data_IF_189393793727
#
_entry.id   IF_189393793727
#
_cell.length_a   1.000
_cell.length_b   1.000
_cell.length_c   1.000
_cell.angle_alpha   90.00
_cell.angle_beta   90.00
_cell.angle_gamma   90.00
#
_symmetry.space_group_name_H-M   'P 1'
#
loop_
_entity.id
_entity.type
_entity.pdbx_description
1 polymer ?
#
# COMPACT_ATOMS: atom_id res chain seq x y z
N UNK A 1 8.09 43.11 -9.87
CA UNK A 1 8.56 42.26 -11.13
C UNK A 1 8.41 40.89 -10.51
N UNK A 2 6.89 40.24 -10.51
CA UNK A 2 6.38 39.17 -10.13
C UNK A 2 7.49 38.07 -10.90
N UNK A 3 7.49 36.70 -9.88
CA UNK A 3 7.81 35.51 -10.75
C UNK A 3 6.70 34.67 -11.35
N UNK A 4 5.73 34.62 -11.75
CA UNK A 4 5.29 34.03 -12.14
C UNK A 4 5.82 32.44 -13.09
N UNK A 5 5.57 31.66 -12.50
CA UNK A 5 5.68 30.35 -13.01
C UNK A 5 6.44 29.56 -11.84
N UNK A 6 7.17 29.99 -10.49
CA UNK A 6 7.57 29.46 -9.31
C UNK A 6 6.57 27.92 -8.63
N UNK A 7 6.84 26.64 -9.06
CA UNK A 7 6.05 25.81 -8.46
C UNK A 7 6.80 25.51 -7.31
N UNK A 8 5.83 26.08 -5.94
CA UNK A 8 6.75 25.74 -4.80
C UNK A 8 6.41 24.41 -4.77
N UNK A 9 7.70 23.65 -4.16
CA UNK A 9 7.88 22.30 -4.47
C UNK A 9 7.60 21.54 -3.28
N UNK A 10 5.81 21.25 -2.62
CA UNK A 10 5.48 20.99 -1.41
C UNK A 10 6.37 19.47 -1.15
N UNK A 11 6.57 20.05 0.27
CA UNK A 11 7.50 19.20 1.13
C UNK A 11 6.35 17.44 1.49
N UNK A 12 6.89 16.81 0.77
CA UNK A 12 6.14 15.49 0.73
C UNK A 12 6.24 15.37 2.36
N UNK A 13 4.79 15.50 3.07
CA UNK A 13 4.53 14.52 3.99
C UNK A 13 4.90 13.25 4.36
N UNK A 14 4.93 12.45 5.21
CA UNK A 14 5.35 11.52 5.30
C UNK A 14 4.00 10.53 5.05
N UNK A 15 4.11 9.58 4.25
CA UNK A 15 2.66 8.67 4.24
C UNK A 15 2.49 8.27 5.64
N UNK A 16 1.24 8.45 5.38
CA UNK A 16 0.22 8.36 7.16
C UNK A 16 -0.32 6.69 6.85
N UNK A 17 0.27 6.56 8.14
CA UNK A 17 -0.17 5.08 7.58
C UNK A 17 -1.82 5.08 8.20
N UNK A 18 -2.18 4.01 7.06
CA UNK A 18 -3.39 2.90 7.24
C UNK A 18 -4.20 2.57 8.08
N UNK A 19 -5.41 2.80 8.34
CA UNK A 19 -6.17 2.03 10.08
C UNK A 19 -5.43 0.58 9.70
N UNK A 20 -5.50 -0.10 8.80
CA UNK A 20 -5.48 -1.39 8.45
C UNK A 20 -3.62 -1.79 9.02
N UNK A 21 -2.77 -0.72 8.41
CA UNK A 21 -1.32 -0.86 8.95
C UNK A 21 -1.15 -0.90 10.08
N UNK A 22 -1.57 0.08 10.82
CA UNK A 22 -1.26 0.38 12.15
C UNK A 22 -2.23 -1.48 12.92
N UNK A 23 -3.01 -1.66 12.47
CA UNK A 23 -3.97 -2.63 13.02
C UNK A 23 -3.06 -3.88 12.97
N UNK A 24 -2.74 -3.47 11.80
CA UNK A 24 -1.11 -5.32 11.95
C UNK A 24 -0.13 -4.87 12.21
N UNK A 25 0.56 -3.88 12.74
CA UNK A 25 1.68 -3.60 13.88
C UNK A 25 1.40 -3.61 15.15
N UNK A 26 -0.33 -3.71 15.47
CA UNK A 26 -0.68 -4.14 16.68
C UNK A 26 -0.45 -6.04 17.22
N UNK A 27 -0.68 -6.24 15.54
CA UNK A 27 -0.58 -7.79 15.55
C UNK A 27 0.30 -8.36 15.82
N UNK A 28 1.32 -7.51 15.42
CA UNK A 28 2.71 -8.32 15.57
C UNK A 28 3.44 -7.94 16.62
N UNK A 29 3.05 -6.78 16.99
CA UNK A 29 3.37 -6.75 18.86
C UNK A 29 2.98 -7.46 20.11
N UNK A 30 1.35 -7.83 19.68
CA UNK A 30 0.58 -8.99 20.18
C UNK A 30 1.12 -10.10 20.04
N UNK A 31 1.74 -10.74 19.11
CA UNK A 31 1.90 -11.89 18.74
C UNK A 31 3.35 -12.70 19.50
N UNK A 32 4.44 -11.22 19.28
CA UNK A 32 5.97 -11.13 19.78
C UNK A 32 5.73 -11.24 21.34
N UNK A 33 4.69 -10.51 22.07
CA UNK A 33 4.31 -10.62 23.09
C UNK A 33 4.16 -12.01 23.78
N UNK A 34 3.26 -12.71 23.09
CA UNK A 34 2.49 -14.27 23.40
C UNK A 34 3.33 -15.44 23.02
N UNK A 35 4.41 -14.86 22.01
CA UNK A 35 5.42 -15.80 21.98
C UNK A 35 6.36 -15.55 22.88
N UNK A 36 6.62 -14.77 23.94
CA UNK A 36 7.67 -14.92 24.80
C UNK A 36 6.51 -15.12 26.16
N UNK A 37 5.51 -15.28 25.94
CA UNK A 37 4.21 -15.97 27.28
C UNK A 37 4.57 -17.31 27.02
N UNK A 38 4.67 -17.64 25.67
CA UNK A 38 4.61 -19.63 25.20
C UNK A 38 5.66 -20.06 26.21
N UNK A 39 7.03 -19.19 25.59
CA UNK A 39 8.67 -19.36 26.46
C UNK A 39 8.38 -19.42 27.21
N UNK A 40 7.62 -19.03 28.67
CA UNK A 40 8.12 -18.85 29.87
C UNK A 40 6.56 -19.79 30.80
N UNK A 41 5.93 -20.49 29.77
CA UNK A 41 4.41 -20.78 30.15
C UNK A 41 4.78 -22.28 30.47
N UNK A 42 3.96 -22.83 31.73
CA UNK A 42 4.02 -24.57 31.39
C UNK A 42 3.39 -25.01 30.28
N UNK A 43 3.42 -26.23 30.36
CA UNK A 43 3.17 -27.10 29.42
C UNK A 43 1.56 -27.07 28.95
N UNK A 44 0.98 -27.04 30.38
CA UNK A 44 -0.47 -27.15 30.96
C UNK A 44 -0.84 -25.61 29.70
N UNK A 45 -0.29 -24.44 30.21
CA UNK A 45 -0.39 -23.21 30.20
C UNK A 45 -0.33 -22.83 28.56
N UNK A 46 0.75 -23.75 27.80
CA UNK A 46 1.33 -23.34 26.62
C UNK A 46 0.49 -23.56 25.36
N UNK A 47 -0.59 -24.53 25.37
CA UNK A 47 -1.87 -24.85 25.09
C UNK A 47 -2.47 -23.92 24.95
N UNK A 48 -3.49 -23.66 25.65
CA UNK A 48 -4.30 -22.14 26.00
C UNK A 48 -3.82 -20.96 24.96
N UNK A 49 -2.41 -20.71 25.09
CA UNK A 49 -1.81 -19.76 24.68
C UNK A 49 -1.52 -19.51 22.83
N UNK A 50 -0.89 -20.81 22.67
CA UNK A 50 -1.10 -21.65 21.39
C UNK A 50 -1.95 -21.09 20.00
N UNK A 51 -3.53 -21.44 21.05
CA UNK A 51 -4.52 -21.29 20.55
C UNK A 51 -5.13 -19.77 19.85
N UNK A 52 -4.86 -18.68 21.28
CA UNK A 52 -4.86 -17.33 21.03
C UNK A 52 -3.58 -17.10 19.79
N UNK A 53 -2.41 -17.76 19.50
CA UNK A 53 -1.03 -17.37 18.57
C UNK A 53 -1.92 -17.42 17.42
N UNK A 54 -2.75 -18.52 17.18
CA UNK A 54 -2.83 -19.20 15.49
C UNK A 54 -4.59 -18.31 15.55
N UNK A 55 -5.00 -18.29 16.16
CA UNK A 55 -6.20 -16.70 15.79
C UNK A 55 -5.55 -15.31 15.45
N UNK A 56 -4.90 -14.41 16.03
CA UNK A 56 -4.07 -13.60 16.11
C UNK A 56 -2.74 -14.22 14.13
N UNK A 57 -2.73 -14.86 14.38
CA UNK A 57 -1.80 -15.59 13.01
C UNK A 57 -3.17 -15.04 12.11
N UNK A 58 -4.27 -15.67 12.41
CA UNK A 58 -5.02 -15.82 11.16
C UNK A 58 -6.15 -14.60 10.42
N UNK A 59 -5.72 -13.54 11.72
CA UNK A 59 -6.41 -12.24 11.36
C UNK A 59 -5.37 -11.43 11.04
N UNK A 60 -3.89 -11.35 11.09
CA UNK A 60 -2.92 -10.54 10.46
C UNK A 60 -2.72 -11.12 9.08
N UNK A 61 -3.28 -12.46 9.19
CA UNK A 61 -3.05 -13.18 7.17
C UNK A 61 -4.10 -12.59 6.39
N UNK A 62 -5.59 -12.39 6.96
CA UNK A 62 -6.46 -11.92 6.75
C UNK A 62 -6.62 -10.05 5.92
N UNK A 63 -6.03 -9.32 7.21
CA UNK A 63 -5.71 -8.42 7.15
C UNK A 63 -4.62 -8.15 5.79
N UNK A 64 -3.65 -8.96 5.93
CA UNK A 64 -2.19 -8.78 4.64
C UNK A 64 -3.31 -9.11 3.93
N UNK A 65 -4.09 -10.01 3.44
CA UNK A 65 -4.37 -10.54 1.85
C UNK A 65 -5.02 -9.62 1.66
N UNK A 66 -6.23 -8.61 2.76
CA UNK A 66 -7.01 -7.40 1.88
C UNK A 66 -6.67 -6.32 1.50
N UNK A 67 -5.02 -6.03 2.23
CA UNK A 67 -4.53 -5.02 1.98
C UNK A 67 -3.85 -5.06 0.87
N UNK A 68 -2.81 -6.47 0.40
CA UNK A 68 -2.77 -6.52 -0.79
C UNK A 68 -3.40 -6.27 -1.86
N UNK A 69 -4.82 -6.74 -2.00
CA UNK A 69 -6.33 -6.83 -2.77
C UNK A 69 -6.40 -5.63 -2.82
N UNK A 70 -6.56 -4.47 -2.03
CA UNK A 70 -6.16 -3.04 -2.17
C UNK A 70 -5.37 -2.53 -3.12
N UNK A 71 -4.04 -2.47 -2.44
CA UNK A 71 -3.04 -1.99 -3.47
C UNK A 71 -3.01 -2.63 -5.06
N UNK A 72 -3.32 -3.95 -5.30
CA UNK A 72 -3.48 -4.57 -6.32
C UNK A 72 -5.06 -3.79 -7.57
N UNK A 73 -6.09 -3.73 -6.57
CA UNK A 73 -6.69 -2.61 -7.80
C UNK A 73 -6.66 -1.32 -7.70
N UNK A 74 -5.47 -1.09 -6.92
CA UNK A 74 -5.56 1.03 -6.87
C UNK A 74 -4.46 0.77 -8.24
N UNK A 75 -3.13 -0.25 -7.99
CA UNK A 75 -2.28 -0.08 -9.39
C UNK A 75 -2.93 -0.67 -10.46
N UNK A 76 -3.80 -1.51 -10.55
CA UNK A 76 -4.72 -1.22 -12.22
C UNK A 76 -5.50 -0.48 -12.51
N UNK A 77 -6.17 0.39 -11.55
CA UNK A 77 -6.86 1.86 -11.86
C UNK A 77 -5.44 2.31 -12.49
N UNK A 78 -4.62 3.01 -11.34
CA UNK A 78 -3.34 3.62 -11.74
C UNK A 78 -3.44 3.44 -13.45
N UNK A 79 -2.81 2.28 -13.98
CA UNK A 79 -2.45 1.85 -14.81
C UNK A 79 -3.20 2.11 -16.07
N UNK A 80 -4.38 1.89 -16.01
CA UNK A 80 -5.64 1.82 -16.71
C UNK A 80 -5.64 3.83 -17.35
N UNK A 81 -5.60 4.30 -16.14
CA UNK A 81 -5.46 5.89 -16.31
C UNK A 81 -4.56 6.49 -17.28
N UNK A 82 -3.12 5.57 -16.63
CA UNK A 82 -2.09 6.36 -17.52
C UNK A 82 -2.15 5.15 -18.82
N UNK A 83 -2.31 4.26 -19.18
CA UNK A 83 -2.78 4.41 -20.72
C UNK A 83 -3.47 4.78 -21.21
N UNK A 84 -4.76 5.33 -21.14
CA UNK A 84 -5.83 5.99 -21.07
C UNK A 84 -5.21 7.39 -21.97
N UNK A 85 -4.22 8.50 -20.54
CA UNK A 85 -3.63 9.23 -20.88
C UNK A 85 -2.81 9.55 -22.20
N UNK A 86 -2.08 7.71 -22.26
CA UNK A 86 -0.46 7.86 -22.84
C UNK A 86 -1.23 7.66 -24.20
N UNK A 87 -2.26 7.10 -24.29
CA UNK A 87 -2.66 7.14 -25.57
C UNK A 87 -3.52 8.55 -26.75
N UNK A 88 -4.13 9.40 -25.57
CA UNK A 88 -4.21 10.45 -26.67
C UNK A 88 -3.13 11.32 -26.61
N UNK A 89 -1.54 11.35 -25.55
CA UNK A 89 -0.68 12.37 -25.59
C UNK A 89 -0.29 11.61 -27.62
N UNK A 90 0.25 10.54 -27.81
CA UNK A 90 0.23 10.26 -29.21
C UNK A 90 -0.40 10.71 -30.07
N UNK A 91 -2.02 11.21 -30.21
CA UNK A 91 -2.82 11.44 -31.18
C UNK A 91 -2.04 13.02 -31.20
N UNK A 92 -1.86 13.66 -30.45
CA UNK A 92 -1.62 15.32 -30.31
C UNK A 92 -0.29 15.33 -30.57
N UNK A 93 1.07 14.30 -31.23
CA UNK A 93 1.85 14.48 -32.01
C UNK A 93 2.02 14.22 -33.25
N UNK A 94 0.85 13.83 -33.60
CA UNK A 94 1.00 12.77 -35.35
C UNK A 94 -0.09 14.40 -36.25
N UNK A 95 -0.07 14.94 -35.55
CA UNK A 95 -0.91 16.39 -36.01
C UNK A 95 0.37 17.48 -36.54
N UNK A 96 1.31 17.31 -36.61
CA UNK A 96 2.32 17.95 -37.48
C UNK A 96 3.15 17.36 -38.11
N UNK A 97 2.55 17.36 -39.10
CA UNK A 97 3.44 17.09 -40.16
C UNK A 97 2.95 18.33 -41.05
N UNK A 98 4.34 19.15 -41.55
CA UNK A 98 3.92 20.23 -42.83
C UNK A 98 3.93 19.60 -43.92
N UNK A 99 2.89 19.65 -44.94
CA UNK A 99 2.66 19.31 -45.77
C UNK A 99 4.09 19.73 -46.45
N UNK A 100 4.68 19.06 -47.24
CA UNK A 100 5.80 19.30 -48.19
C UNK A 100 4.90 19.66 -49.37
N UNK A 101 4.86 20.94 -49.69
CA UNK A 101 4.58 21.12 -51.27
C UNK A 101 5.47 20.96 -51.97
N UNK A 102 5.36 20.52 -53.11
CA UNK A 102 5.70 19.64 -54.33
C UNK A 102 6.85 20.96 -54.75
#
# INVERSE_FOLDING_TARGET
MDTFGAKQTQTKCPPQRSRRQLEMDTLRKQKRKLKKQIRAASSEGTNGLLVIWRQLKARHSALSKAESARKKRSRKRKNQERFIRDSFTLQDSSSNNPSLEL
#
